data_IF_992361963794
#
_entry.id   IF_992361963794
#
_cell.length_a   1.000
_cell.length_b   1.000
_cell.length_c   1.000
_cell.angle_alpha   90.00
_cell.angle_beta   90.00
_cell.angle_gamma   90.00
#
_symmetry.space_group_name_H-M   'P 1'
#
loop_
_entity.id
_entity.type
_entity.pdbx_description
1 polymer ?
#
# COMPACT_ATOMS: atom_id res chain seq x y z
N UNK A 1 -16.42 18.37 22.46
CA UNK A 1 -15.93 17.74 21.22
C UNK A 1 -14.46 17.78 20.77
N UNK A 2 -13.45 17.06 20.52
CA UNK A 2 -12.15 17.51 19.98
C UNK A 2 -12.36 17.60 18.56
N UNK A 3 -11.97 19.01 17.95
CA UNK A 3 -11.86 19.09 16.66
C UNK A 3 -10.05 18.30 16.30
N UNK A 4 -9.74 17.50 15.59
CA UNK A 4 -8.61 16.87 16.13
C UNK A 4 -7.91 17.68 14.43
N UNK A 5 -7.17 18.88 14.80
CA UNK A 5 -6.37 19.44 13.88
C UNK A 5 -5.78 18.52 12.64
N UNK A 6 -6.17 19.14 11.41
CA UNK A 6 -5.86 18.38 9.93
C UNK A 6 -4.15 18.84 10.12
N UNK A 7 -3.54 18.00 10.44
CA UNK A 7 -1.96 17.84 10.57
C UNK A 7 -1.53 18.35 8.96
N UNK A 8 -0.74 19.17 8.65
CA UNK A 8 -0.70 19.24 7.08
C UNK A 8 0.28 17.62 6.75
N UNK A 9 -0.65 16.48 6.28
CA UNK A 9 -0.07 15.57 5.41
C UNK A 9 0.33 16.01 4.41
N UNK A 10 2.25 15.99 4.28
CA UNK A 10 2.64 16.15 3.55
C UNK A 10 2.70 14.50 1.79
N UNK A 11 1.36 14.31 1.64
CA UNK A 11 1.19 13.87 0.92
C UNK A 11 0.38 13.85 -0.24
N UNK A 12 0.44 12.97 -1.09
CA UNK A 12 -0.64 13.22 -2.16
C UNK A 12 -2.12 13.31 -1.59
N UNK A 13 -2.79 14.26 -2.06
CA UNK A 13 -4.16 14.25 -1.37
C UNK A 13 -5.15 13.35 -1.37
N UNK A 14 -4.93 12.22 -2.30
CA UNK A 14 -5.71 10.91 -2.52
C UNK A 14 -5.30 9.91 -1.20
N UNK A 15 -3.78 9.81 -1.29
CA UNK A 15 -3.44 9.22 -0.23
C UNK A 15 -3.03 9.53 1.09
N UNK A 16 -3.64 10.91 1.08
CA UNK A 16 -4.22 11.72 2.44
C UNK A 16 -5.92 11.46 3.08
N UNK A 17 -6.25 11.69 2.03
CA UNK A 17 -7.78 10.70 1.84
C UNK A 17 -7.93 9.18 2.59
N UNK A 18 -7.22 8.83 1.70
CA UNK A 18 -7.14 7.12 2.24
C UNK A 18 -6.34 6.62 4.09
N UNK A 19 -5.40 7.82 4.34
CA UNK A 19 -5.10 7.19 4.90
C UNK A 19 -5.69 7.71 6.47
N UNK A 20 -6.92 8.63 6.33
CA UNK A 20 -8.01 9.40 7.12
C UNK A 20 -9.08 8.39 7.03
N UNK A 21 -10.00 7.74 5.99
CA UNK A 21 -11.02 6.94 5.50
C UNK A 21 -10.62 5.67 6.25
N UNK A 22 -9.58 4.96 5.79
CA UNK A 22 -9.33 3.40 5.94
C UNK A 22 -8.75 2.89 6.68
N UNK A 23 -8.03 3.75 7.68
CA UNK A 23 -6.94 3.32 8.36
C UNK A 23 -5.82 2.76 7.79
N UNK A 24 -5.26 2.13 8.24
CA UNK A 24 -3.50 1.27 8.03
C UNK A 24 -3.40 0.55 7.37
N UNK A 25 -3.22 1.30 6.04
CA UNK A 25 -2.35 -0.40 4.78
C UNK A 25 -3.49 -0.95 4.16
N UNK A 26 -4.87 -1.42 4.95
CA UNK A 26 -5.48 -2.63 4.15
C UNK A 26 -5.78 -2.35 2.94
N UNK A 27 -6.13 -1.01 2.28
CA UNK A 27 -6.92 -0.79 1.13
C UNK A 27 -5.86 -0.38 0.22
N UNK A 28 -4.34 0.28 0.57
CA UNK A 28 -3.89 0.80 -0.05
C UNK A 28 -3.26 0.62 -1.34
N UNK A 29 -2.93 -0.73 -1.34
CA UNK A 29 -3.03 -1.49 -2.68
C UNK A 29 -3.72 -0.77 -3.47
N UNK A 30 -4.99 -1.70 -2.80
CA UNK A 30 -6.31 -1.72 -4.45
C UNK A 30 -6.08 -0.33 -4.69
N UNK A 31 -6.25 1.10 -3.73
CA UNK A 31 -6.41 2.04 -4.30
C UNK A 31 -4.88 2.58 -5.09
N UNK A 32 -3.76 2.27 -4.80
CA UNK A 32 -2.84 3.02 -5.93
C UNK A 32 -2.86 1.58 -7.04
N UNK A 33 -3.33 0.90 -7.12
CA UNK A 33 -3.85 0.41 -8.29
C UNK A 33 -4.22 1.20 -9.20
N UNK A 34 -5.74 1.64 -8.84
CA UNK A 34 -6.74 2.50 -9.32
C UNK A 34 -6.10 3.98 -9.89
N UNK A 35 -5.60 4.52 -8.37
CA UNK A 35 -5.16 6.12 -9.05
C UNK A 35 -3.60 6.17 -9.37
N UNK A 36 -2.70 5.29 -8.96
CA UNK A 36 -0.99 5.20 -9.79
C UNK A 36 -0.76 4.09 -9.84
N UNK A 37 -1.07 3.28 -11.41
CA UNK A 37 -0.55 2.32 -11.59
C UNK A 37 1.02 2.13 -11.62
N UNK A 38 2.11 3.13 -11.75
CA UNK A 38 2.80 3.42 -11.92
C UNK A 38 3.94 3.20 -10.81
N UNK A 39 2.91 4.02 -9.96
CA UNK A 39 3.68 4.10 -7.93
C UNK A 39 3.14 2.41 -7.91
N UNK A 40 2.08 2.24 -7.94
CA UNK A 40 1.45 0.67 -7.51
C UNK A 40 2.44 -0.54 -7.63
N UNK A 41 2.99 -0.21 -9.58
CA UNK A 41 3.94 -1.37 -10.30
C UNK A 41 5.45 -1.00 -9.38
N UNK A 42 5.82 0.29 -8.84
CA UNK A 42 6.68 0.64 -8.04
C UNK A 42 7.07 -0.03 -6.87
N UNK A 43 5.96 0.07 -6.20
CA UNK A 43 5.63 -0.79 -4.73
C UNK A 43 5.76 -2.00 -4.71
N UNK A 44 5.07 -2.72 -5.85
CA UNK A 44 5.17 -4.19 -6.49
C UNK A 44 6.20 -4.72 -6.99
N UNK A 45 7.41 -4.20 -7.20
CA UNK A 45 8.88 -3.91 -8.02
C UNK A 45 9.63 -5.30 -6.81
N UNK A 46 9.27 -6.22 -6.73
CA UNK A 46 9.66 -7.22 -6.25
C UNK A 46 11.01 -7.48 -6.80
N UNK A 47 12.44 -7.61 -6.27
CA UNK A 47 13.23 -8.34 -6.54
C UNK A 47 13.49 -9.47 -7.18
N UNK A 48 14.50 -10.12 -8.09
CA UNK A 48 14.12 -11.94 -8.30
C UNK A 48 14.26 -12.49 -7.10
N UNK A 49 15.01 -11.57 -6.25
CA UNK A 49 15.77 -12.29 -4.90
C UNK A 49 14.36 -12.48 -3.98
N UNK A 50 13.43 -10.95 -3.67
CA UNK A 50 12.50 -10.95 -3.19
C UNK A 50 11.30 -12.23 -3.65
N UNK A 51 11.42 -12.42 -4.66
CA UNK A 51 10.29 -12.82 -5.76
C UNK A 51 10.79 -14.35 -5.21
N UNK A 52 11.82 -15.04 -4.88
CA UNK A 52 12.51 -16.14 -4.81
C UNK A 52 11.96 -16.70 -3.45
N UNK A 53 12.46 -15.42 -1.93
CA UNK A 53 12.18 -15.84 -0.89
C UNK A 53 10.51 -16.07 -0.78
N UNK A 54 9.47 -15.38 -1.41
CA UNK A 54 8.31 -15.20 -1.17
C UNK A 54 7.87 -16.73 -1.71
N UNK A 55 8.65 -17.01 -3.15
CA UNK A 55 7.97 -18.19 -3.24
C UNK A 55 8.40 -19.39 -2.94
N UNK A 56 9.58 -19.72 -1.94
CA UNK A 56 9.75 -20.93 -0.66
C UNK A 56 8.93 -20.47 0.21
N UNK A 57 8.38 -19.55 0.43
CA UNK A 57 7.47 -19.66 2.04
C UNK A 57 5.86 -19.58 1.82
N UNK A 58 5.58 -19.72 0.16
CA UNK A 58 4.62 -19.87 -0.72
C UNK A 58 4.01 -21.47 -0.41
N UNK A 59 5.51 -21.83 -1.07
CA UNK A 59 5.34 -23.28 -1.60
C UNK A 59 4.45 -24.30 -0.70
N UNK A 60 4.80 -24.44 0.38
CA UNK A 60 4.38 -25.65 1.44
C UNK A 60 2.73 -25.07 2.01
N UNK A 61 2.13 -23.80 1.45
CA UNK A 61 0.99 -23.72 1.98
C UNK A 61 -0.38 -23.97 0.40
N UNK A 62 0.71 -24.25 -0.70
CA UNK A 62 -0.09 -24.48 -1.87
C UNK A 62 -0.40 -25.64 -2.32
N UNK A 63 0.23 -26.56 -1.33
CA UNK A 63 -0.04 -28.32 -1.44
C UNK A 63 -1.25 -29.15 -0.98
#
# INVERSE_FOLDING_TARGET
>A
NKIKKKERMWVREWIGRILLTHGASNNLFKELALEDPTAYRKVLRLTCETFEELSKKLHPLIQ
#
